data_IF_796073865782
#
_entry.id   IF_796073865782
#
_cell.length_a   1.000
_cell.length_b   1.000
_cell.length_c   1.000
_cell.angle_alpha   90.00
_cell.angle_beta   90.00
_cell.angle_gamma   90.00
#
_symmetry.space_group_name_H-M   'P 1'
#
loop_
_entity.id
_entity.type
_entity.pdbx_description
1 polymer ?
#
# COMPACT_ATOMS: atom_id res chain seq x y z
N UNK A 1 1.56 -20.64 -12.39
CA UNK A 1 1.89 -19.32 -10.98
C UNK A 1 1.54 -20.32 -9.73
N UNK A 2 2.20 -19.59 -8.59
CA UNK A 2 2.44 -19.97 -7.36
C UNK A 2 1.04 -20.59 -6.95
N UNK A 3 0.69 -22.09 -6.51
CA UNK A 3 -0.42 -22.18 -5.96
C UNK A 3 -0.15 -22.22 -4.24
N UNK A 4 1.13 -22.04 -4.01
CA UNK A 4 1.46 -22.37 -2.54
C UNK A 4 1.25 -20.89 -1.81
N UNK A 5 0.66 -19.90 -2.39
CA UNK A 5 0.41 -18.32 -2.04
C UNK A 5 -0.29 -18.32 -0.44
N UNK A 6 0.40 -17.81 0.82
CA UNK A 6 -0.82 -17.86 1.60
C UNK A 6 -0.13 -16.43 2.21
N UNK A 7 -1.42 -16.18 2.50
CA UNK A 7 -1.72 -14.23 3.34
C UNK A 7 -1.37 -14.74 4.93
N UNK A 8 -0.74 -13.81 5.65
CA UNK A 8 -0.69 -13.58 7.01
C UNK A 8 -1.95 -14.19 7.74
N UNK A 9 -2.82 -13.97 7.22
CA UNK A 9 -4.11 -14.60 7.33
C UNK A 9 -4.59 -15.88 7.63
N UNK A 10 -3.70 -16.62 6.80
CA UNK A 10 -4.06 -17.52 6.37
C UNK A 10 -4.99 -18.37 4.91
N UNK A 11 -4.90 -17.18 4.37
CA UNK A 11 -5.90 -16.95 3.28
C UNK A 11 -4.93 -17.80 2.46
N UNK A 12 -5.70 -19.21 1.35
CA UNK A 12 -4.20 -19.73 0.42
C UNK A 12 -4.55 -19.33 -1.02
N UNK A 13 -3.69 -19.63 -1.46
CA UNK A 13 -3.93 -19.91 -3.76
C UNK A 13 -3.93 -18.08 -4.02
N UNK A 14 -4.20 -18.20 -5.04
CA UNK A 14 -4.23 -16.74 -5.86
C UNK A 14 -5.90 -16.23 -5.89
N UNK A 15 -6.86 -16.68 -5.01
CA UNK A 15 -7.90 -16.10 -5.00
C UNK A 15 -7.97 -15.53 -3.81
N UNK A 16 -6.86 -16.40 -2.87
CA UNK A 16 -7.09 -15.84 -1.27
C UNK A 16 -8.02 -16.50 -0.48
N UNK A 17 -8.29 -17.51 -0.83
CA UNK A 17 -9.79 -18.39 -0.09
C UNK A 17 -9.48 -18.65 0.90
N UNK A 18 -10.50 -18.19 2.30
CA UNK A 18 -9.95 -19.18 3.66
C UNK A 18 -9.78 -20.68 3.50
N UNK A 19 -9.25 -20.87 4.40
CA UNK A 19 -9.58 -22.88 4.25
C UNK A 19 -10.97 -23.34 4.92
N UNK A 20 -11.49 -22.66 5.48
CA UNK A 20 -12.86 -23.06 5.95
C UNK A 20 -13.64 -22.81 4.84
N UNK A 21 -14.18 -21.48 4.19
CA UNK A 21 -14.50 -21.15 3.06
C UNK A 21 -14.26 -22.36 1.61
N UNK A 22 -12.88 -22.38 1.58
CA UNK A 22 -12.32 -23.56 0.62
C UNK A 22 -13.16 -24.75 0.89
N UNK A 23 -12.81 -25.80 1.87
CA UNK A 23 -13.39 -26.82 2.21
C UNK A 23 -14.85 -27.12 2.00
N UNK A 24 -15.68 -25.17 2.85
CA UNK A 24 -17.34 -25.40 2.50
C UNK A 24 -17.85 -25.70 0.85
N UNK A 25 -16.89 -25.43 0.34
CA UNK A 25 -17.51 -25.11 -1.61
C UNK A 25 -16.72 -26.47 -1.94
N UNK A 26 -16.44 -27.51 -1.36
CA UNK A 26 -15.70 -28.82 -2.07
C UNK A 26 -15.86 -29.08 -3.80
N UNK A 27 -14.07 -27.96 -3.26
CA UNK A 27 -13.73 -28.10 -4.89
C UNK A 27 -12.44 -28.63 -4.72
N UNK A 28 -12.07 -28.48 -5.59
CA UNK A 28 -10.21 -29.38 -5.99
C UNK A 28 -9.30 -28.35 -5.86
N UNK A 29 -9.26 -26.88 -6.68
CA UNK A 29 -8.48 -25.83 -6.56
C UNK A 29 -8.76 -24.79 -5.92
N UNK A 30 -7.86 -23.44 -5.98
CA UNK A 30 -8.07 -22.36 -4.98
C UNK A 30 -9.01 -21.43 -6.20
N UNK A 31 -8.41 -21.61 -7.53
CA UNK A 31 -8.95 -20.77 -8.37
C UNK A 31 -10.95 -21.01 -8.34
N UNK A 32 -10.75 -22.45 -8.59
CA UNK A 32 -12.19 -22.82 -8.47
C UNK A 32 -13.13 -22.57 -7.43
N UNK A 33 -12.89 -22.22 -6.27
CA UNK A 33 -12.62 -21.54 -4.75
C UNK A 33 -13.43 -20.72 -5.27
N UNK A 34 -12.44 -19.56 -5.60
CA UNK A 34 -12.25 -18.19 -5.58
C UNK A 34 -13.56 -18.04 -6.57
N UNK A 35 -13.61 -18.42 -8.03
CA UNK A 35 -14.62 -18.26 -8.47
C UNK A 35 -16.16 -18.85 -8.43
N UNK A 36 -16.39 -19.84 -7.65
CA UNK A 36 -17.25 -20.12 -7.76
C UNK A 36 -17.69 -19.06 -6.00
N UNK A 37 -17.32 -18.95 -5.37
CA UNK A 37 -17.32 -17.90 -3.94
C UNK A 37 -17.71 -16.30 -4.39
N UNK A 38 -16.85 -16.20 -5.55
CA UNK A 38 -17.32 -14.88 -6.13
C UNK A 38 -19.01 -14.83 -7.14
N UNK A 39 -19.29 -16.26 -7.77
CA UNK A 39 -20.56 -16.32 -8.02
C UNK A 39 -21.30 -16.32 -7.18
N UNK A 40 -20.91 -16.61 -6.06
CA UNK A 40 -22.38 -16.62 -4.87
C UNK A 40 -22.46 -15.21 -4.53
N UNK A 41 -21.63 -14.44 -4.42
CA UNK A 41 -21.49 -13.22 -3.72
C UNK A 41 -22.41 -12.61 -4.47
N UNK A 42 -21.77 -12.53 -6.35
CA UNK A 42 -22.49 -12.11 -7.04
C UNK A 42 -24.12 -12.23 -7.40
N UNK A 43 -24.22 -13.46 -7.28
CA UNK A 43 -25.79 -13.83 -6.95
C UNK A 43 -26.52 -13.14 -6.22
N UNK A 44 -25.86 -13.18 -4.50
CA UNK A 44 -26.74 -12.85 -3.32
C UNK A 44 -26.86 -11.23 -3.84
N UNK A 45 -25.85 -10.27 -3.75
CA UNK A 45 -26.17 -8.54 -3.49
C UNK A 45 -26.34 -8.29 -4.63
N UNK A 46 -26.53 -8.79 -5.96
CA UNK A 46 -27.18 -8.01 -7.14
C UNK A 46 -26.57 -6.97 -6.99
N UNK A 47 -24.91 -6.98 -7.32
CA UNK A 47 -24.06 -5.79 -7.04
C UNK A 47 -22.57 -6.18 -7.45
N UNK A 48 -21.84 -5.86 -8.09
CA UNK A 48 -20.58 -6.12 -8.06
C UNK A 48 -19.35 -5.67 -6.71
N UNK A 49 -19.87 -4.26 -6.93
CA UNK A 49 -19.37 -3.91 -5.84
C UNK A 49 -19.50 -4.19 -4.54
N UNK A 50 -20.79 -4.69 -3.84
CA UNK A 50 -21.33 -5.75 -2.89
C UNK A 50 -20.60 -7.02 -2.67
N UNK A 51 -20.76 -7.40 -4.04
CA UNK A 51 -19.84 -8.45 -3.82
C UNK A 51 -18.63 -8.81 -3.95
N UNK A 52 -17.94 -7.74 -4.46
CA UNK A 52 -16.46 -7.99 -3.94
C UNK A 52 -16.07 -7.04 -2.77
N UNK A 53 -16.70 -6.35 -2.30
CA UNK A 53 -17.12 -5.95 -0.83
C UNK A 53 -16.83 -6.89 0.15
N UNK A 54 -18.08 -7.90 -0.34
CA UNK A 54 -18.50 -9.13 0.55
C UNK A 54 -17.30 -10.39 0.39
N UNK A 55 -16.26 -10.22 -0.73
CA UNK A 55 -15.78 -11.28 -0.81
C UNK A 55 -14.52 -11.00 0.37
N UNK A 56 -14.12 -9.68 0.02
CA UNK A 56 -12.92 -9.29 0.70
C UNK A 56 -13.16 -8.92 2.53
N UNK A 57 -14.09 -8.41 2.45
CA UNK A 57 -14.60 -7.55 4.16
C UNK A 57 -15.55 -8.99 4.89
N UNK A 58 -16.49 -9.98 3.83
CA UNK A 58 -17.42 -11.31 4.39
C UNK A 58 -18.87 -10.54 4.01
N UNK A 59 -19.54 -11.63 3.74
CA UNK A 59 -20.55 -11.66 3.60
C UNK A 59 -21.76 -10.90 4.30
N UNK A 60 -21.27 -11.36 5.62
CA UNK A 60 -22.21 -11.20 6.71
C UNK A 60 -22.37 -9.57 7.02
N UNK A 61 -21.27 -8.90 6.51
CA UNK A 61 -20.92 -7.64 6.80
C UNK A 61 -21.68 -6.65 6.32
N UNK A 62 -21.19 -6.74 4.69
CA UNK A 62 -22.32 -6.04 4.32
C UNK A 62 -23.78 -6.23 3.94
N UNK A 63 -24.51 -7.94 4.13
CA UNK A 63 -25.59 -8.18 4.88
C UNK A 63 -26.33 -7.44 5.33
N UNK A 64 -25.31 -6.98 6.79
CA UNK A 64 -25.86 -6.23 7.61
C UNK A 64 -25.94 -4.76 7.41
N UNK A 65 -25.04 -4.56 6.89
CA UNK A 65 -24.74 -3.04 6.13
C UNK A 65 -23.70 -2.41 7.30
N UNK A 66 -23.05 -3.09 7.70
CA UNK A 66 -22.15 -2.24 8.38
C UNK A 66 -20.88 -1.39 7.65
N UNK A 67 -20.44 -0.74 8.32
CA UNK A 67 -19.47 0.03 7.52
C UNK A 67 -18.09 -1.20 7.40
N UNK A 68 -17.89 -1.02 6.40
CA UNK A 68 -16.60 -1.36 5.49
C UNK A 68 -14.82 -0.66 5.78
N UNK A 69 -14.37 -1.84 5.76
CA UNK A 69 -13.02 -1.48 6.44
C UNK A 69 -12.15 -0.50 5.25
N UNK A 70 -11.19 0.31 5.56
CA UNK A 70 -10.24 1.13 4.62
C UNK A 70 -9.82 0.08 3.51
N UNK A 71 -9.39 -0.57 4.03
CA UNK A 71 -8.62 -1.79 3.41
C UNK A 71 -9.39 -2.40 2.08
N UNK A 72 -10.63 -2.85 2.73
CA UNK A 72 -12.03 -3.35 2.10
C UNK A 72 -12.75 -2.43 0.77
N UNK A 73 -12.47 -0.73 1.30
CA UNK A 73 -13.49 0.12 0.36
C UNK A 73 -12.28 0.26 -0.74
N UNK A 74 -10.66 0.18 -0.08
CA UNK A 74 -9.87 0.72 -0.88
C UNK A 74 -9.37 -0.98 -2.01
N UNK A 75 -9.98 -1.79 -1.64
CA UNK A 75 -9.70 -3.15 -2.64
C UNK A 75 -10.95 -3.22 -3.49
N UNK A 76 -12.31 -2.67 -3.58
CA UNK A 76 -13.32 -2.66 -4.13
C UNK A 76 -13.18 -1.49 -5.09
N UNK A 77 -12.80 -0.15 -4.79
CA UNK A 77 -12.13 1.01 -5.50
C UNK A 77 -10.78 0.52 -6.44
N UNK A 78 -9.95 -0.52 -5.55
CA UNK A 78 -9.08 -0.73 -6.98
C UNK A 78 -9.38 -1.88 -8.17
N UNK A 79 -10.14 -2.73 -7.58
CA UNK A 79 -11.02 -3.83 -8.39
C UNK A 79 -11.61 -3.66 -9.68
N UNK A 80 -12.57 -2.61 -9.18
CA UNK A 80 -13.36 -1.63 -10.04
C UNK A 80 -12.66 -1.23 -10.91
N UNK A 81 -11.63 -0.38 -10.51
CA UNK A 81 -10.53 0.16 -11.67
C UNK A 81 -9.97 -0.52 -12.71
N UNK A 82 -9.12 -1.82 -11.36
CA UNK A 82 -8.40 -2.45 -12.79
C UNK A 82 -9.39 -3.50 -13.78
N UNK A 83 -10.74 -3.45 -13.42
CA UNK A 83 -11.39 -4.33 -14.06
C UNK A 83 -11.66 -2.95 -15.61
N UNK A 84 -11.94 -1.72 -15.25
CA UNK A 84 -12.27 -0.67 -16.17
C UNK A 84 -10.88 -0.44 -17.40
N UNK A 85 -9.60 -1.01 -16.55
CA UNK A 85 -8.79 -0.80 -17.01
C UNK A 85 -8.26 -2.08 -18.26
N UNK A 86 -8.82 -3.06 -17.62
CA UNK A 86 -8.56 -4.10 -18.33
C UNK A 86 -9.37 -4.38 -19.88
N UNK A 87 -10.98 -3.89 -19.46
CA UNK A 87 -11.74 -4.36 -20.31
C UNK A 87 -11.30 -2.68 -21.73
N UNK A 88 -10.67 -1.78 -21.08
CA UNK A 88 -10.04 -0.89 -22.06
C UNK A 88 -8.78 -0.92 -22.64
N UNK A 89 -7.77 -1.78 -22.55
CA UNK A 89 -6.53 -1.68 -22.38
C UNK A 89 -5.29 -3.24 -22.43
N UNK A 90 -6.23 -4.30 -22.71
CA UNK A 90 -6.01 -5.57 -22.29
C UNK A 90 -4.86 -5.64 -23.70
N UNK A 91 -4.84 -5.36 -24.49
CA UNK A 91 -4.16 -6.07 -25.22
C UNK A 91 -2.47 -5.19 -25.04
N UNK A 92 -2.39 -3.96 -24.40
CA UNK A 92 -1.08 -3.27 -24.25
C UNK A 92 -0.79 -4.02 -22.83
N UNK A 93 -1.63 -4.19 -22.03
CA UNK A 93 -1.28 -4.50 -20.53
C UNK A 93 -1.15 -5.75 -20.62
N UNK A 94 -1.49 -6.71 -21.30
CA UNK A 94 -0.81 -8.07 -21.61
C UNK A 94 0.39 -8.05 -21.94
N UNK A 95 0.58 -7.41 -23.51
CA UNK A 95 2.03 -7.17 -23.39
C UNK A 95 2.69 -6.62 -22.89
N UNK A 96 3.00 -5.77 -21.94
CA UNK A 96 3.65 -4.98 -20.67
C UNK A 96 3.58 -6.34 -19.43
N UNK A 97 2.50 -6.77 -19.09
CA UNK A 97 2.60 -7.90 -18.18
C UNK A 97 3.71 -9.02 -18.24
N UNK A 98 3.89 -9.69 -19.35
CA UNK A 98 4.64 -10.88 -20.05
C UNK A 98 6.38 -10.17 -20.18
N UNK A 99 6.41 -8.45 -19.87
CA UNK A 99 7.66 -8.33 -19.52
C UNK A 99 7.99 -8.01 -17.61
N UNK A 100 6.90 -8.22 -16.92
CA UNK A 100 7.53 -7.93 -15.76
C UNK A 100 8.17 -9.15 -15.21
N UNK A 101 9.46 -9.44 -14.52
CA UNK A 101 10.01 -10.16 -13.76
C UNK A 101 9.32 -10.17 -12.04
N UNK A 102 9.49 -11.01 -11.52
CA UNK A 102 8.94 -11.59 -10.34
C UNK A 102 10.23 -11.75 -9.63
N UNK A 103 10.69 -11.39 -8.28
CA UNK A 103 12.22 -11.87 -7.55
C UNK A 103 11.17 -12.26 -5.95
N UNK A 104 12.01 -12.94 -4.84
CA UNK A 104 11.45 -13.19 -3.46
C UNK A 104 12.46 -11.93 -3.11
N UNK A 105 11.74 -11.57 -1.64
CA UNK A 105 12.12 -10.60 -0.87
C UNK A 105 13.09 -11.84 -0.10
N UNK A 106 14.65 -11.59 -0.01
CA UNK A 106 15.82 -12.27 1.05
C UNK A 106 15.37 -12.03 2.18
N UNK A 107 16.13 -12.47 3.31
CA UNK A 107 16.82 -11.69 4.70
C UNK A 107 17.68 -11.16 4.54
N UNK A 108 17.14 -9.59 5.29
CA UNK A 108 17.54 -8.51 5.15
C UNK A 108 17.44 -7.74 4.45
N UNK A 109 16.38 -7.80 2.95
CA UNK A 109 16.44 -6.90 1.60
C UNK A 109 14.95 -5.95 2.62
N UNK A 110 15.77 -4.47 2.20
CA UNK A 110 14.96 -3.81 1.98
C UNK A 110 14.88 -3.44 0.62
N UNK A 111 14.22 -2.50 0.10
CA UNK A 111 14.30 -1.53 -1.21
C UNK A 111 14.90 -1.05 -2.00
N UNK A 112 16.19 -0.96 -0.67
CA UNK A 112 17.86 -0.28 -1.31
C UNK A 112 18.19 -1.41 -1.62
N UNK A 113 18.07 -2.49 -0.92
CA UNK A 113 19.05 -4.04 -1.42
C UNK A 113 18.18 -4.40 -2.22
N UNK A 114 16.84 -4.20 -2.18
CA UNK A 114 16.21 -5.35 -3.85
C UNK A 114 16.83 -4.07 -5.12
N UNK A 115 16.68 -2.69 -5.09
CA UNK A 115 17.65 -1.80 -6.03
C UNK A 115 18.72 -2.14 -6.39
N UNK A 116 19.51 -2.33 -5.92
CA UNK A 116 21.17 -2.78 -6.03
C UNK A 116 21.39 -3.97 -6.62
N UNK A 117 19.97 -4.98 -6.20
CA UNK A 117 20.28 -6.29 -6.63
C UNK A 117 19.82 -6.47 -7.93
N UNK A 118 18.75 -5.63 -8.48
CA UNK A 118 18.50 -5.58 -8.95
C UNK A 118 19.15 -4.95 -10.69
N UNK A 119 19.65 -3.87 -9.85
CA UNK A 119 20.16 -2.56 -10.57
C UNK A 119 18.65 -1.91 -11.18
N UNK A 120 17.90 -1.20 -10.79
CA UNK A 120 16.72 -0.66 -10.32
C UNK A 120 16.79 0.71 -9.61
N UNK A 121 15.91 1.61 -10.14
CA UNK A 121 15.29 3.18 -9.55
C UNK A 121 14.49 2.06 -8.47
N UNK A 122 14.45 2.54 -7.09
CA UNK A 122 13.77 2.82 -6.27
C UNK A 122 12.10 3.18 -6.24
N UNK A 123 12.12 4.22 -7.20
CA UNK A 123 10.82 4.39 -7.57
C UNK A 123 10.70 3.57 -8.35
N UNK A 124 10.78 3.04 -9.32
CA UNK A 124 10.72 1.87 -10.35
C UNK A 124 10.01 0.65 -9.40
N UNK A 125 10.89 0.34 -8.44
CA UNK A 125 10.20 -1.02 -7.65
C UNK A 125 9.05 -0.50 -6.98
N UNK A 126 8.59 0.19 -6.65
CA UNK A 126 7.74 1.04 -5.64
C UNK A 126 6.51 1.13 -6.80
N UNK A 127 6.20 2.10 -7.76
CA UNK A 127 5.21 1.73 -8.72
C UNK A 127 5.01 0.48 -9.18
N UNK A 128 5.91 -0.45 -9.50
CA UNK A 128 5.68 -1.58 -10.35
C UNK A 128 4.63 -2.33 -8.50
N UNK A 129 4.63 -2.04 -7.57
CA UNK A 129 4.19 -2.74 -6.27
C UNK A 129 3.67 -1.56 -5.15
N UNK A 130 3.02 -0.68 -5.69
CA UNK A 130 2.00 0.33 -5.31
C UNK A 130 1.88 -0.17 -3.76
N UNK A 131 0.51 -1.10 -3.96
CA UNK A 131 0.87 -1.53 -2.61
C UNK A 131 1.54 -2.29 -1.46
N UNK A 132 2.71 -2.30 -1.45
CA UNK A 132 3.80 -2.43 -0.28
C UNK A 132 4.83 -1.45 -0.41
N UNK A 133 4.79 -0.16 -1.21
CA UNK A 133 5.73 0.88 -1.45
C UNK A 133 6.25 1.51 -0.41
N UNK A 134 4.87 1.59 0.69
CA UNK A 134 4.72 1.91 2.14
C UNK A 134 5.45 1.43 3.12
N UNK A 135 5.31 -0.33 2.80
CA UNK A 135 5.37 -0.90 3.66
C UNK A 135 6.76 -1.64 3.77
N UNK A 136 6.97 -2.62 4.94
CA UNK A 136 8.31 -2.89 5.04
C UNK A 136 8.03 -4.40 4.92
N UNK A 137 9.01 -4.88 4.07
CA UNK A 137 9.45 -5.93 3.09
C UNK A 137 9.28 -6.98 3.96
N UNK A 138 8.87 -7.99 3.48
CA UNK A 138 8.47 -9.59 4.25
C UNK A 138 9.33 -10.49 3.27
N UNK A 139 10.23 -11.18 4.20
CA UNK A 139 10.80 -12.69 3.05
C UNK A 139 9.96 -13.43 2.53
N UNK A 140 10.63 -13.89 1.36
CA UNK A 140 9.76 -14.34 0.71
C UNK A 140 7.91 -14.07 -0.30
N UNK A 141 8.15 -13.01 0.13
CA UNK A 141 7.19 -11.75 -0.19
C UNK A 141 7.32 -11.46 -1.85
N UNK A 142 6.92 -11.42 -2.79
CA UNK A 142 7.00 -11.33 -4.11
C UNK A 142 6.76 -9.96 -4.71
N UNK A 143 8.10 -9.50 -5.54
CA UNK A 143 8.21 -8.68 -6.08
C UNK A 143 8.16 -8.22 -7.68
N UNK A 144 7.40 -7.77 -8.07
CA UNK A 144 7.09 -7.42 -9.49
C UNK A 144 8.28 -6.38 -10.01
N UNK A 145 9.12 -6.54 -10.85
CA UNK A 145 9.89 -5.58 -11.67
C UNK A 145 10.00 -5.26 -12.96
N UNK A 146 10.32 -4.26 -13.71
CA UNK A 146 10.58 -4.73 -15.14
C UNK A 146 11.87 -4.93 -15.63
N UNK A 147 12.29 -5.37 -16.78
CA UNK A 147 13.61 -6.10 -16.88
C UNK A 147 14.57 -4.77 -17.27
N UNK A 148 14.20 -3.28 -17.58
CA UNK A 148 15.04 -2.45 -17.36
C UNK A 148 14.49 -1.54 -16.76
N UNK A 149 15.51 -0.39 -16.87
CA UNK A 149 15.60 0.61 -15.62
C UNK A 149 14.64 1.58 -16.69
N UNK A 150 13.84 2.53 -15.74
CA UNK A 150 13.30 3.50 -16.93
C UNK A 150 13.49 5.16 -15.56
N UNK A 151 14.40 6.23 -15.91
CA UNK A 151 14.90 7.26 -15.80
C UNK A 151 13.49 8.44 -15.90
N UNK A 152 12.58 8.10 -16.72
CA UNK A 152 11.74 9.27 -17.96
C UNK A 152 10.08 9.17 -16.79
N UNK A 153 10.26 8.26 -15.69
CA UNK A 153 9.04 8.24 -15.11
C UNK A 153 8.71 9.29 -14.25
N UNK A 154 9.83 10.08 -13.73
CA UNK A 154 9.31 11.25 -13.02
C UNK A 154 10.43 12.43 -13.23
N UNK A 155 10.18 13.83 -13.70
CA UNK A 155 10.83 14.57 -13.86
C UNK A 155 10.59 15.60 -12.94
N UNK A 156 11.64 16.33 -12.34
CA UNK A 156 11.84 17.43 -12.25
C UNK A 156 11.98 18.57 -12.88
N UNK A 157 10.45 19.58 -13.05
CA UNK A 157 10.06 21.06 -13.49
C UNK A 157 9.74 22.12 -12.36
N UNK A 158 10.09 23.59 -12.81
CA UNK A 158 9.75 24.48 -11.86
C UNK A 158 9.55 24.22 -10.83
N UNK A 159 10.17 23.60 -10.12
CA UNK A 159 10.30 23.59 -8.11
C UNK A 159 9.06 22.50 -7.98
N UNK A 160 8.68 21.51 -9.11
CA UNK A 160 7.61 20.36 -8.84
C UNK A 160 8.75 19.24 -9.65
N UNK A 161 7.44 17.75 -9.08
CA UNK A 161 7.87 16.94 -9.57
C UNK A 161 6.50 16.73 -10.77
N UNK A 162 7.58 16.52 -11.56
CA UNK A 162 6.22 16.15 -13.35
C UNK A 162 6.46 14.30 -13.15
N UNK A 163 4.63 13.87 -12.98
CA UNK A 163 4.80 12.63 -13.18
C UNK A 163 4.02 12.06 -14.48
N UNK A 164 3.91 11.43 -15.76
CA UNK A 164 3.25 10.88 -16.63
C UNK A 164 2.76 10.17 -16.58
N UNK A 165 1.83 10.20 -16.04
CA UNK A 165 -0.03 8.27 -15.97
C UNK A 165 0.78 7.49 -16.46
N UNK A 166 0.35 6.44 -16.30
CA UNK A 166 0.32 5.18 -16.94
C UNK A 166 -0.77 4.16 -16.93
N UNK A 167 -1.09 3.40 -17.98
CA UNK A 167 -2.36 2.70 -18.11
C UNK A 167 -2.27 1.86 -16.57
N UNK A 168 -3.20 1.77 -16.20
CA UNK A 168 -3.38 1.39 -14.30
C UNK A 168 -3.26 2.10 -13.66
N UNK A 169 -2.61 3.88 -13.48
CA UNK A 169 -2.38 3.64 -12.52
C UNK A 169 -3.73 4.81 -11.52
N UNK A 170 -3.79 5.18 -11.02
CA UNK A 170 -4.43 5.65 -9.64
C UNK A 170 -3.92 6.51 -8.75
N UNK A 171 -4.74 7.62 -8.47
CA UNK A 171 -3.67 8.86 -7.70
C UNK A 171 -3.84 8.62 -6.53
N UNK A 172 -4.62 7.72 -6.19
CA UNK A 172 -4.22 6.78 -4.78
C UNK A 172 -2.88 6.59 -4.68
N UNK A 173 -2.57 5.26 -5.05
CA UNK A 173 -1.55 4.96 -5.44
C UNK A 173 -0.59 5.56 -5.42
N UNK A 174 -0.31 6.31 -6.10
CA UNK A 174 0.51 7.40 -6.64
C UNK A 174 1.32 8.38 -5.77
N UNK A 175 0.07 8.98 -4.92
CA UNK A 175 0.01 9.67 -3.66
C UNK A 175 0.91 8.84 -2.50
N UNK A 176 0.34 7.79 -2.57
CA UNK A 176 0.83 6.87 -1.58
C UNK A 176 2.59 6.63 -2.20
N UNK A 177 2.78 6.33 -3.34
CA UNK A 177 4.10 5.72 -3.67
C UNK A 177 4.82 7.37 -3.64
N UNK A 178 4.66 7.84 -3.88
CA UNK A 178 5.01 9.49 -4.44
C UNK A 178 5.26 10.00 -2.68
N UNK A 179 4.43 9.85 -1.74
CA UNK A 179 4.50 10.51 -0.34
C UNK A 179 3.83 11.64 -0.28
N UNK A 180 3.31 12.00 -1.35
CA UNK A 180 2.75 13.47 -1.28
C UNK A 180 1.57 13.42 -0.86
N UNK A 181 1.00 14.47 -0.24
CA UNK A 181 -0.59 14.80 0.11
C UNK A 181 -1.38 14.35 -0.82
N UNK A 182 -2.45 13.42 -0.71
CA UNK A 182 -3.32 12.99 -1.48
C UNK A 182 -4.73 14.51 -2.10
N UNK A 183 -4.94 14.93 -1.11
CA UNK A 183 -5.81 16.14 -1.14
C UNK A 183 -5.10 17.58 -2.01
N UNK A 184 -3.74 17.74 -1.52
CA UNK A 184 -2.63 18.48 -2.23
C UNK A 184 -2.52 18.02 -3.80
N UNK A 185 -2.31 16.77 -3.93
CA UNK A 185 -2.14 16.33 -5.25
C UNK A 185 -3.70 16.80 -5.98
N UNK A 186 -4.48 16.30 -5.51
CA UNK A 186 -5.99 16.44 -6.66
C UNK A 186 -6.52 18.07 -7.13
N UNK A 187 -6.11 18.80 -5.83
CA UNK A 187 -6.60 19.86 -6.16
C UNK A 187 -5.58 20.02 -7.34
N UNK A 188 -3.99 20.49 -6.87
CA UNK A 188 -3.47 21.02 -7.52
C UNK A 188 -3.46 20.16 -9.58
N UNK A 189 -3.83 18.93 -8.99
CA UNK A 189 -4.19 18.56 -10.67
C UNK A 189 -5.36 18.36 -11.05
N UNK A 190 -6.25 19.06 -10.54
CA UNK A 190 -8.15 18.90 -10.75
C UNK A 190 -8.67 18.01 -10.85
N UNK A 191 -8.09 16.79 -10.01
CA UNK A 191 -8.43 15.18 -10.17
C UNK A 191 -9.53 14.96 -9.83
N UNK A 192 -10.45 16.23 -8.85
CA UNK A 192 -11.19 15.28 -8.03
C UNK A 192 -13.14 14.91 -8.96
N UNK A 193 -12.77 15.37 -10.29
CA UNK A 193 -14.12 14.64 -11.32
C UNK A 193 -13.48 13.22 -12.07
N UNK A 194 -12.02 12.97 -11.61
CA UNK A 194 -11.69 11.56 -12.24
C UNK A 194 -12.06 10.52 -11.39
N UNK A 195 -12.39 9.46 -11.79
CA UNK A 195 -12.34 8.24 -11.19
C UNK A 195 -11.22 7.23 -11.50
N UNK A 196 -10.29 7.69 -12.43
CA UNK A 196 -9.04 6.76 -13.27
C UNK A 196 -8.67 7.93 -13.82
N UNK A 197 -7.22 7.84 -13.93
CA UNK A 197 -6.22 8.64 -14.59
C UNK A 197 -5.82 8.17 -15.87
N UNK A 198 -6.53 9.41 -17.07
CA UNK A 198 -5.94 8.69 -18.02
C UNK A 198 -4.48 8.65 -18.29
N UNK A 199 -4.00 7.66 -19.13
CA UNK A 199 -2.94 7.42 -19.55
C UNK A 199 -2.39 8.89 -20.60
N UNK A 200 -0.68 9.02 -20.59
CA UNK A 200 -0.16 10.54 -20.94
C UNK A 200 -0.49 11.66 -19.95
N UNK A 201 -1.24 11.64 -19.23
CA UNK A 201 -1.99 13.02 -18.37
C UNK A 201 -0.25 13.06 -17.49
N UNK A 202 0.35 14.17 -17.62
CA UNK A 202 1.26 15.26 -16.22
C UNK A 202 0.68 15.52 -15.65
N UNK A 203 1.33 14.73 -14.17
CA UNK A 203 0.31 15.77 -12.36
C UNK A 203 1.62 16.37 -12.32
N UNK A 204 1.46 17.18 -11.94
CA UNK A 204 2.30 18.12 -11.05
C UNK A 204 2.27 17.87 -9.73
N UNK A 205 3.11 16.94 -9.25
CA UNK A 205 3.44 16.57 -7.51
C UNK A 205 4.14 17.84 -6.61
N UNK A 206 3.06 18.55 -5.68
CA UNK A 206 3.93 19.23 -4.88
C UNK A 206 4.38 19.01 -3.99
N UNK A 207 5.68 18.87 -3.41
CA UNK A 207 6.41 18.40 -2.75
C UNK A 207 6.70 19.21 -1.47
N UNK A 208 5.80 20.39 -1.20
CA UNK A 208 6.09 20.97 -0.14
C UNK A 208 5.21 20.55 1.22
N UNK A 209 6.17 19.42 1.71
CA UNK A 209 5.66 18.97 3.41
C UNK A 209 6.60 20.10 4.06
N UNK A 210 5.97 20.26 5.28
CA UNK A 210 6.68 21.19 6.18
C UNK A 210 7.28 19.64 7.25
N UNK A 211 8.63 19.24 6.85
CA UNK A 211 9.21 18.86 8.01
C UNK A 211 10.74 19.58 8.26
N UNK A 212 10.94 19.33 9.64
CA UNK A 212 12.37 19.58 9.88
C UNK A 212 13.12 18.37 9.32
N UNK A 213 14.35 18.84 8.29
CA UNK A 213 15.17 18.26 7.88
C UNK A 213 16.86 18.33 8.28
N UNK A 214 17.08 17.44 9.00
CA UNK A 214 18.73 17.20 9.16
C UNK A 214 19.54 17.18 7.79
N UNK A 215 20.58 17.77 8.02
CA UNK A 215 21.52 18.38 6.65
C UNK A 215 22.50 16.98 7.02
N UNK A 216 23.25 16.10 6.38
CA UNK A 216 23.97 15.07 6.49
C UNK A 216 24.63 14.99 5.18
N UNK A 217 26.12 15.38 5.70
CA UNK A 217 27.15 15.34 4.11
C UNK A 217 27.17 14.00 4.24
N UNK A 218 27.29 13.43 2.86
CA UNK A 218 27.61 11.84 2.81
C UNK A 218 29.45 12.01 2.68
N UNK A 219 29.34 11.00 3.80
CA UNK A 219 30.94 10.35 4.08
C UNK A 219 31.48 9.08 2.79
N UNK A 220 32.33 8.79 3.11
CA UNK A 220 33.33 8.41 2.03
C UNK A 220 32.63 6.54 2.64
N UNK A 221 32.00 5.72 1.53
CA UNK A 221 31.54 4.34 1.67
C UNK A 221 29.98 4.51 2.48
N UNK A 222 29.37 5.82 2.81
CA UNK A 222 28.07 5.20 2.85
C UNK A 222 27.07 5.40 2.20
N UNK A 223 25.75 4.71 2.21
CA UNK A 223 24.89 4.38 1.58
C UNK A 223 23.78 4.92 1.63
N UNK A 224 22.96 4.93 0.79
CA UNK A 224 21.51 5.65 1.13
C UNK A 224 20.69 4.45 2.48
N UNK A 225 21.36 3.59 2.70
CA UNK A 225 20.75 2.32 3.25
C UNK A 225 21.29 2.46 4.59
N UNK A 226 22.42 2.61 4.97
CA UNK A 226 23.40 3.42 5.82
C UNK A 226 23.21 4.69 6.54
N UNK A 227 23.02 5.97 5.71
CA UNK A 227 22.29 6.75 5.62
C UNK A 227 21.02 6.89 6.93
N UNK A 228 20.19 6.35 5.76
CA UNK A 228 18.61 6.09 6.24
C UNK A 228 18.48 5.15 7.79
N UNK A 229 19.11 3.88 7.68
CA UNK A 229 19.13 3.84 9.05
C UNK A 229 20.09 4.57 10.35
N UNK A 230 20.83 5.59 10.23
CA UNK A 230 21.82 5.64 11.16
C UNK A 230 20.74 7.16 11.74
N UNK A 231 20.34 7.84 10.75
CA UNK A 231 19.21 8.91 11.10
C UNK A 231 17.85 8.98 11.04
N UNK A 232 17.43 7.39 11.12
CA UNK A 232 16.15 6.63 11.29
C UNK A 232 14.91 7.27 10.25
N UNK A 233 15.92 7.54 9.34
CA UNK A 233 14.66 7.50 7.72
C UNK A 233 14.54 6.19 8.09
N UNK A 234 14.21 6.53 6.07
CA UNK A 234 13.72 5.46 4.96
C UNK A 234 14.17 6.00 3.30
N UNK A 235 15.30 5.03 2.79
CA UNK A 235 15.84 5.14 1.61
C UNK A 235 15.04 6.18 0.38
N UNK A 236 13.61 5.75 0.77
CA UNK A 236 12.78 6.91 -0.63
C UNK A 236 12.74 7.81 0.12
N UNK A 237 12.82 8.25 1.10
CA UNK A 237 12.84 9.01 1.79
C UNK A 237 13.90 10.43 1.45
N UNK A 238 14.71 9.73 1.64
CA UNK A 238 15.79 10.27 1.33
C UNK A 238 16.32 10.76 -0.27
N UNK A 239 15.78 9.83 -1.19
CA UNK A 239 15.95 9.71 -2.64
C UNK A 239 15.01 10.98 -3.18
N UNK A 240 13.58 10.71 -2.30
CA UNK A 240 12.52 12.02 -2.88
C UNK A 240 13.05 13.24 -2.19
N UNK A 241 13.51 13.57 -0.87
CA UNK A 241 13.86 14.83 0.00
C UNK A 241 15.17 15.46 -0.89
N UNK A 242 15.79 14.52 -1.98
CA UNK A 242 17.37 14.98 -2.24
C UNK A 242 17.06 15.18 -3.96
N UNK A 243 16.33 14.61 -4.49
CA UNK A 243 15.84 14.32 -6.12
C UNK A 243 17.17 13.23 -6.30
N UNK A 244 17.54 12.29 -6.11
CA UNK A 244 18.45 11.32 -6.37
C UNK A 244 17.73 10.37 -6.61
N UNK A 245 16.93 10.20 -7.81
CA UNK A 245 15.97 9.21 -8.27
C UNK A 245 16.98 8.00 -9.09
N UNK A 246 17.91 8.04 -9.62
CA UNK A 246 19.43 7.40 -9.62
C UNK A 246 20.07 6.74 -8.97
N UNK A 247 19.94 7.31 -7.58
CA UNK A 247 20.63 6.53 -6.22
C UNK A 247 22.15 7.01 -6.32
N UNK A 248 22.49 7.75 -7.05
CA UNK A 248 24.15 8.13 -7.08
C UNK A 248 24.07 8.99 -5.68
N UNK A 249 24.79 8.48 -4.93
CA UNK A 249 26.16 8.87 -3.94
C UNK A 249 27.14 9.43 -4.08
N UNK A 250 27.23 10.46 -3.78
CA UNK A 250 28.68 11.66 -4.10
C UNK A 250 29.51 11.90 -2.50
N UNK A 251 30.86 11.37 -2.43
CA UNK A 251 30.65 11.79 -0.98
C UNK A 251 31.59 13.35 -0.98
N UNK A 252 31.02 13.97 -0.19
CA UNK A 252 31.00 15.23 0.13
C UNK A 252 29.32 16.11 -0.31
N UNK A 253 28.38 15.35 -0.92
CA UNK A 253 27.23 15.61 -1.20
C UNK A 253 26.31 15.32 -0.14
N UNK A 254 25.79 16.80 0.06
CA UNK A 254 24.61 17.10 0.94
C UNK A 254 23.24 17.27 1.02
N UNK A 255 22.81 16.45 2.31
CA UNK A 255 21.14 15.50 2.01
C UNK A 255 20.46 15.94 3.30
N UNK A 256 19.73 16.40 2.59
CA UNK A 256 18.18 17.08 3.20
C UNK A 256 17.52 15.50 4.27
N UNK A 257 17.56 15.05 4.98
CA UNK A 257 17.23 13.84 5.59
C UNK A 257 16.72 14.24 6.63
N UNK A 258 15.03 13.32 6.54
CA UNK A 258 13.72 13.86 7.60
C UNK A 258 13.59 12.29 8.14
N UNK A 259 13.39 12.27 9.49
CA UNK A 259 13.21 11.05 10.07
C UNK A 259 11.83 10.32 9.23
N UNK A 260 11.94 8.82 9.31
CA UNK A 260 10.41 8.58 9.23
C UNK A 260 9.93 8.76 10.09
N UNK A 261 8.12 8.74 10.56
CA UNK A 261 7.13 8.82 11.20
C UNK A 261 7.86 7.62 11.80
N UNK A 262 7.28 7.61 13.20
CA UNK A 262 7.63 6.52 14.36
C UNK A 262 6.30 5.85 13.79
N UNK A 263 6.92 3.81 13.84
CA UNK A 263 5.67 3.31 13.32
C UNK A 263 4.83 3.24 14.33
N UNK A 264 3.78 3.20 14.55
CA UNK A 264 2.59 2.92 15.47
C UNK A 264 2.95 1.82 15.78
N UNK A 265 3.23 1.97 17.42
CA UNK A 265 3.40 1.12 18.50
C UNK A 265 2.15 0.16 18.98
N UNK A 266 1.85 -1.23 19.54
CA UNK A 266 0.59 -1.31 19.51
C UNK A 266 0.72 -1.99 20.84
N UNK A 267 -0.25 -1.65 22.19
CA UNK A 267 -0.36 -2.39 23.30
C UNK A 267 -1.69 -3.67 22.96
N UNK A 268 -1.53 -4.64 23.32
CA UNK A 268 -3.25 -5.34 23.56
C UNK A 268 -3.49 -5.13 24.57
N UNK A 269 -5.05 -4.09 24.89
CA UNK A 269 -5.85 -4.08 26.10
C UNK A 269 -7.02 -5.15 25.86
N UNK A 270 -7.06 -5.80 27.23
CA UNK A 270 -8.28 -6.47 27.07
C UNK A 270 -9.31 -5.96 28.11
N UNK A 271 -10.65 -5.64 26.92
CA UNK A 271 -11.97 -4.98 27.96
C UNK A 271 -12.17 -5.47 28.96
N UNK A 272 -12.67 -4.60 30.07
CA UNK A 272 -12.91 -5.05 31.25
C UNK A 272 -14.43 -4.35 31.41
N UNK A 273 -15.38 -4.57 32.76
CA UNK A 273 -16.36 -4.34 32.63
C UNK A 273 -16.22 -2.95 33.08
N UNK A 274 -17.76 -2.00 31.99
CA UNK A 274 -17.63 -0.63 32.15
C UNK A 274 -16.89 -0.12 31.05
N UNK A 275 -16.16 -0.69 30.20
CA UNK A 275 -15.00 0.64 29.53
C UNK A 275 -15.74 0.46 28.30
N UNK A 276 -15.52 1.31 27.85
CA UNK A 276 -15.87 1.74 26.27
C UNK A 276 -14.60 2.54 25.37
N UNK A 277 -14.15 2.78 24.07
CA UNK A 277 -13.43 2.58 23.09
C UNK A 277 -13.13 4.39 23.91
N UNK A 278 -13.99 5.15 24.28
CA UNK A 278 -13.69 6.38 24.95
C UNK A 278 -12.88 6.51 25.95
N UNK A 279 -13.19 5.76 27.24
CA UNK A 279 -12.62 5.49 28.27
C UNK A 279 -11.06 4.62 27.92
N UNK A 280 -11.06 3.56 27.03
CA UNK A 280 -9.65 3.27 26.52
C UNK A 280 -8.72 4.02 25.88
N UNK A 281 -9.08 5.06 24.86
CA UNK A 281 -8.76 5.86 24.16
C UNK A 281 -7.69 7.01 25.45
N UNK A 282 -8.89 7.58 25.99
CA UNK A 282 -8.15 8.45 27.46
C UNK A 282 -7.09 7.84 28.40
N UNK A 283 -7.11 6.55 28.49
CA UNK A 283 -6.47 5.77 29.30
C UNK A 283 -4.87 5.27 28.82
N UNK A 284 -4.75 5.42 27.51
CA UNK A 284 -3.67 5.03 26.62
C UNK A 284 -2.96 5.97 25.76
N UNK A 285 -3.91 7.55 26.08
CA UNK A 285 -3.40 8.68 25.09
C UNK A 285 -2.89 8.63 23.97
N UNK A 286 -4.11 7.78 23.70
CA UNK A 286 -4.87 7.58 21.88
C UNK A 286 -6.03 8.01 21.66
N UNK A 287 -6.75 7.80 20.47
CA UNK A 287 -7.87 8.43 20.08
C UNK A 287 -8.55 7.28 19.86
N UNK A 288 -9.80 7.23 19.79
CA UNK A 288 -10.93 6.49 19.62
C UNK A 288 -10.69 5.97 17.80
N UNK A 289 -10.57 7.03 17.10
CA UNK A 289 -10.41 6.86 15.94
C UNK A 289 -9.39 5.76 15.66
N UNK A 290 -7.78 6.14 16.22
CA UNK A 290 -7.10 5.49 16.14
C UNK A 290 -7.30 4.52 16.41
N UNK A 291 -7.45 3.63 18.16
CA UNK A 291 -8.20 2.12 18.56
C UNK A 291 -8.72 2.17 17.10
N UNK A 292 -10.15 2.33 16.65
CA UNK A 292 -10.78 1.56 15.74
C UNK A 292 -10.72 1.46 14.29
N UNK A 293 -9.31 2.33 13.78
CA UNK A 293 -8.13 2.16 12.95
C UNK A 293 -7.54 0.89 13.06
N UNK A 294 -6.58 0.77 14.21
CA UNK A 294 -5.39 -0.29 14.30
C UNK A 294 -6.86 -1.92 14.72
N UNK A 295 -7.79 -1.44 15.02
CA UNK A 295 -8.78 -3.27 15.27
C UNK A 295 -9.99 -2.72 14.05
N UNK A 296 -9.50 -2.51 13.41
CA UNK A 296 -10.86 -2.04 12.21
C UNK A 296 -12.47 -2.42 13.11
N UNK A 297 -12.47 -1.11 13.56
CA UNK A 297 -13.77 -0.50 14.51
C UNK A 297 -14.43 0.09 13.71
N UNK A 298 -15.45 0.52 13.47
CA UNK A 298 -16.29 1.55 12.67
C UNK A 298 -16.98 2.62 13.78
N UNK A 299 -17.28 3.32 13.54
CA UNK A 299 -17.70 4.63 14.37
C UNK A 299 -18.97 4.39 15.33
N UNK A 300 -19.17 3.18 15.02
CA UNK A 300 -20.70 2.88 16.17
C UNK A 300 -20.22 1.22 16.22
N UNK A 301 -19.39 0.87 16.81
CA UNK A 301 -18.96 -0.43 16.77
C UNK A 301 -18.81 -0.58 18.18
N UNK A 302 -19.58 -1.55 18.81
CA UNK A 302 -19.70 -1.82 20.06
C UNK A 302 -18.69 -2.94 20.75
N UNK A 303 -17.78 -2.31 21.45
CA UNK A 303 -16.80 -3.64 22.33
C UNK A 303 -17.23 -4.17 23.04
N UNK A 304 -16.88 -5.72 23.54
CA UNK A 304 -17.22 -6.53 24.25
C UNK A 304 -16.26 -6.68 25.05
N UNK A 305 -16.97 -7.12 26.46
CA UNK A 305 -16.09 -7.74 27.82
C UNK A 305 -15.27 -8.94 27.48
N UNK A 306 -13.57 -8.57 27.67
CA UNK A 306 -13.05 -9.53 27.34
C UNK A 306 -12.43 -9.30 25.83
N UNK A 307 -13.08 -8.64 25.23
CA UNK A 307 -12.49 -8.20 23.91
C UNK A 307 -11.04 -7.90 23.90
N UNK A 308 -9.82 -8.28 23.03
CA UNK A 308 -8.82 -7.55 22.83
C UNK A 308 -8.75 -6.84 21.82
N UNK A 309 -7.80 -5.82 22.02
CA UNK A 309 -7.63 -4.04 21.44
C UNK A 309 -6.17 -4.09 21.04
N UNK A 310 -5.80 -3.95 20.22
CA UNK A 310 -4.25 -3.15 19.43
C UNK A 310 -4.72 -1.77 19.68
N UNK A 311 -3.85 -1.31 20.57
CA UNK A 311 -4.00 0.13 21.10
C UNK A 311 -2.95 0.86 20.50
N UNK A 312 -3.06 1.55 19.25
CA UNK A 312 -1.92 2.54 18.86
C UNK A 312 -1.22 3.53 20.18
N UNK A 313 -0.10 3.21 20.63
CA UNK A 313 1.04 4.00 21.43
C UNK A 313 1.52 4.47 20.91
N UNK A 314 1.62 6.26 20.85
CA UNK A 314 2.46 6.96 20.29
C UNK A 314 3.49 7.41 21.52
N UNK A 315 4.46 6.37 21.24
CA UNK A 315 5.67 6.94 22.15
C UNK A 315 6.13 8.14 21.38
#
# INVERSE_FOLDING_TARGET
GNANLSSGAGAQGYFQVMPATFRSLRVETNIEAGVKYLTQMIKRFDREDYAVAAYNGGPTRVARRRPMYLETLQYVLGVGHFRNVLKTHESSLRYHANQVQVTTVAEGDDWWQLSQRLNLPILQLRLHNPFLANRQLRVGQLIAYPTEPRNDVAVQRNGHLEYVTRIGDNYFNIAGTMGVNLDTMRKDNSLWHLENLPPGLRLTLSTNWKGTHEVHAVQAGETLHTIAENLKSDPWRIIWDNQIWNQNLETGMTLRVRKAPPKPTYLVHRVTSGENLGVIARRYGTTVRAIQSANTLGRGTLIRIGQRLRIPTVK
#
